data_IF_719638422897
#
_entry.id   IF_719638422897
#
_cell.length_a   1.000
_cell.length_b   1.000
_cell.length_c   1.000
_cell.angle_alpha   90.00
_cell.angle_beta   90.00
_cell.angle_gamma   90.00
#
_symmetry.space_group_name_H-M   'P 1'
#
loop_
_entity.id
_entity.type
_entity.pdbx_description
1 polymer ?
#
# COMPACT_ATOMS: atom_id res chain seq x y z
N UNK A 1 9.98 12.52 64.19
CA UNK A 1 9.83 13.40 62.86
C UNK A 1 10.32 12.35 61.90
N UNK A 2 10.62 11.66 62.02
CA UNK A 2 10.98 10.39 61.13
C UNK A 2 10.23 9.44 60.40
N UNK A 3 9.42 9.11 61.16
CA UNK A 3 7.91 8.15 60.59
C UNK A 3 7.15 9.03 59.78
N UNK A 4 7.30 10.51 59.86
CA UNK A 4 6.05 11.74 59.29
C UNK A 4 7.24 11.79 58.03
N UNK A 5 8.21 12.01 57.59
CA UNK A 5 9.58 12.04 57.02
C UNK A 5 9.15 10.99 56.06
N UNK A 6 9.13 9.66 56.23
CA UNK A 6 9.00 8.66 55.54
C UNK A 6 7.59 8.23 54.93
N UNK A 7 6.81 8.60 55.69
CA UNK A 7 5.45 8.55 55.07
C UNK A 7 5.23 9.30 53.68
N UNK A 8 5.77 10.66 53.94
CA UNK A 8 5.64 11.83 53.42
C UNK A 8 6.50 11.45 51.89
N UNK A 9 7.62 10.70 51.87
CA UNK A 9 8.55 9.87 50.58
C UNK A 9 7.74 9.24 49.88
N UNK A 10 7.38 7.89 50.64
CA UNK A 10 6.87 7.13 50.00
C UNK A 10 5.83 7.33 49.84
N UNK A 11 4.66 8.63 50.12
CA UNK A 11 3.43 9.02 49.20
C UNK A 11 3.82 9.71 47.71
N UNK A 12 4.80 10.52 48.13
CA UNK A 12 5.29 10.97 46.99
C UNK A 12 6.01 10.06 45.95
N UNK A 13 6.57 9.08 46.08
CA UNK A 13 7.21 8.07 45.14
C UNK A 13 6.31 7.47 44.71
N UNK A 14 5.12 7.22 45.34
CA UNK A 14 3.63 6.73 44.92
C UNK A 14 3.33 7.33 43.54
N UNK A 15 2.94 8.67 43.70
CA UNK A 15 2.43 9.51 43.02
C UNK A 15 3.17 9.88 41.58
N UNK A 16 4.50 9.61 42.10
CA UNK A 16 5.44 9.59 40.84
C UNK A 16 5.31 8.28 39.33
N UNK A 17 5.47 7.27 40.34
CA UNK A 17 5.05 5.84 39.74
C UNK A 17 3.61 5.85 39.37
N UNK A 18 2.81 5.93 39.69
CA UNK A 18 1.54 5.98 38.93
C UNK A 18 1.75 7.09 37.83
N UNK A 19 2.19 8.28 37.81
CA UNK A 19 2.74 9.40 36.96
C UNK A 19 3.12 8.34 35.86
N UNK A 20 4.33 8.26 35.58
CA UNK A 20 5.21 7.71 35.12
C UNK A 20 4.44 6.68 34.23
N UNK A 21 3.34 5.46 34.88
CA UNK A 21 3.18 4.11 34.42
C UNK A 21 1.61 4.94 33.03
N UNK A 22 1.12 5.72 33.93
CA UNK A 22 0.04 6.23 33.44
C UNK A 22 0.64 7.35 31.54
N UNK A 23 1.81 7.58 31.74
CA UNK A 23 2.52 8.70 30.65
C UNK A 23 3.14 7.43 29.58
N UNK A 24 3.60 6.27 30.61
CA UNK A 24 3.75 4.99 29.31
C UNK A 24 2.44 4.27 29.05
N UNK A 25 1.57 4.18 29.68
CA UNK A 25 -0.08 3.20 28.87
C UNK A 25 -0.19 4.56 27.92
N UNK A 26 -0.21 5.69 27.86
CA UNK A 26 -0.70 6.53 26.91
C UNK A 26 0.48 6.50 25.74
N UNK A 27 1.43 6.51 26.32
CA UNK A 27 2.68 6.53 24.92
C UNK A 27 2.02 5.18 24.00
N UNK A 28 2.44 4.18 24.46
CA UNK A 28 1.87 3.18 23.91
C UNK A 28 0.58 2.87 23.20
N UNK A 29 -0.74 3.23 23.39
CA UNK A 29 -1.88 3.47 22.72
C UNK A 29 -1.65 4.41 21.95
N UNK A 30 -0.68 5.53 21.97
CA UNK A 30 -0.78 6.39 20.63
C UNK A 30 0.04 5.76 19.26
N UNK A 31 0.80 5.08 19.93
CA UNK A 31 1.97 4.24 18.87
C UNK A 31 1.50 3.36 18.49
N UNK A 32 0.44 2.83 19.12
CA UNK A 32 -0.62 1.12 18.76
C UNK A 32 -1.31 2.10 17.66
N UNK A 33 -1.90 3.13 17.83
CA UNK A 33 -3.24 3.41 16.81
C UNK A 33 -2.64 4.11 15.65
N UNK A 34 -1.38 4.60 16.15
CA UNK A 34 -0.43 5.16 14.55
C UNK A 34 -0.24 3.97 14.24
N UNK A 35 0.62 3.33 14.50
CA UNK A 35 0.94 1.89 13.45
C UNK A 35 -0.50 1.02 13.19
N UNK A 36 -1.85 1.45 13.75
CA UNK A 36 -2.60 0.43 12.94
C UNK A 36 -3.36 1.53 11.74
N UNK A 37 -3.53 2.79 11.93
CA UNK A 37 -3.46 3.74 10.98
C UNK A 37 -2.51 4.08 9.77
N UNK A 38 -1.34 3.26 9.79
CA UNK A 38 0.24 3.74 8.86
C UNK A 38 -0.67 2.34 8.14
N UNK A 39 -0.99 1.22 8.56
CA UNK A 39 -1.54 -0.12 7.99
C UNK A 39 -2.74 0.05 7.25
N UNK A 40 -3.61 1.15 7.36
CA UNK A 40 -4.66 1.27 6.83
C UNK A 40 -4.30 2.27 5.99
N UNK A 41 -3.25 2.97 6.03
CA UNK A 41 -3.40 4.09 4.76
C UNK A 41 -2.30 3.20 4.25
N UNK A 42 -1.66 2.35 4.17
CA UNK A 42 -1.07 1.67 3.12
C UNK A 42 -1.27 0.84 2.37
N UNK A 43 -3.13 0.29 2.65
CA UNK A 43 -3.70 -0.54 2.53
C UNK A 43 -4.59 0.13 1.56
N UNK A 44 -4.91 1.63 1.69
CA UNK A 44 -5.75 1.88 0.76
C UNK A 44 -4.86 2.60 0.01
N UNK A 45 -3.48 3.07 0.12
CA UNK A 45 -2.65 3.25 -1.56
C UNK A 45 -2.71 2.20 -2.29
N UNK A 46 -2.55 1.13 -1.66
CA UNK A 46 -1.97 -0.16 -2.77
C UNK A 46 -3.65 -0.11 -3.04
N UNK A 47 -4.41 -0.21 -2.24
CA UNK A 47 -5.66 -0.36 -3.54
C UNK A 47 -5.86 0.64 -4.39
N UNK A 48 -5.27 2.07 -4.59
CA UNK A 48 -5.84 2.74 -5.41
C UNK A 48 -4.43 2.86 -6.33
N UNK A 49 -3.33 2.27 -6.18
CA UNK A 49 -2.26 2.00 -6.90
C UNK A 49 -2.55 1.01 -8.23
N UNK A 50 -3.51 -0.20 -7.68
CA UNK A 50 -3.99 -1.49 -8.23
C UNK A 50 -5.21 -0.67 -9.21
N UNK A 51 -6.00 0.20 -8.82
CA UNK A 51 -7.28 0.32 -9.02
C UNK A 51 -6.75 1.13 -10.33
N UNK A 52 -5.80 2.28 -10.53
CA UNK A 52 -5.36 3.00 -11.41
C UNK A 52 -4.12 2.53 -12.38
N UNK A 53 -3.62 1.30 -11.77
CA UNK A 53 -2.76 0.36 -12.80
C UNK A 53 -3.83 -0.45 -13.45
N UNK A 54 -4.93 -1.06 -13.23
CA UNK A 54 -5.75 -1.47 -14.18
C UNK A 54 -6.63 -0.88 -14.80
N UNK A 55 -6.98 -0.07 -14.60
CA UNK A 55 -7.53 1.27 -15.86
C UNK A 55 -6.43 1.60 -16.70
N UNK A 56 -5.02 2.08 -16.31
CA UNK A 56 -4.13 2.08 -17.39
C UNK A 56 -4.11 0.71 -18.12
N UNK A 57 -4.21 -0.52 -17.51
CA UNK A 57 -4.53 -1.64 -18.35
C UNK A 57 -5.29 -1.85 -19.64
N UNK A 58 -6.75 -1.14 -19.29
CA UNK A 58 -7.88 -1.12 -19.93
C UNK A 58 -7.81 -0.54 -20.83
N UNK A 59 -7.02 1.00 -20.38
CA UNK A 59 -7.02 2.03 -21.84
C UNK A 59 -6.02 1.69 -22.99
N UNK A 60 -5.32 0.60 -22.49
CA UNK A 60 -3.91 0.27 -23.22
C UNK A 60 -4.35 -0.80 -24.12
N UNK A 61 -5.32 -1.71 -23.62
CA UNK A 61 -6.21 -2.68 -24.34
C UNK A 61 -6.48 -2.10 -25.31
N UNK A 62 -7.86 -1.13 -25.33
CA UNK A 62 -8.66 -0.50 -25.68
C UNK A 62 -7.62 0.07 -27.18
N UNK A 63 -6.55 0.77 -27.06
CA UNK A 63 -6.10 1.23 -27.96
C UNK A 63 -5.54 0.97 -28.30
N UNK A 64 -4.19 -0.30 -28.04
CA UNK A 64 -3.52 -1.33 -29.12
C UNK A 64 -4.76 -2.70 -29.62
N UNK A 65 -5.99 -2.79 -29.53
CA UNK A 65 -6.57 -3.52 -29.92
C UNK A 65 -7.35 -2.65 -31.52
N UNK A 66 -7.71 -1.46 -30.47
CA UNK A 66 -8.38 -0.44 -31.85
C UNK A 66 -7.06 -0.55 -33.28
N UNK A 67 -5.94 -0.24 -32.61
CA UNK A 67 -4.78 0.23 -33.15
C UNK A 67 -4.55 -1.45 -34.30
N UNK A 68 -4.22 -2.45 -33.99
CA UNK A 68 -4.40 -4.01 -34.58
C UNK A 68 -2.66 -4.19 -34.23
N UNK A 69 -1.84 -3.61 -33.49
CA UNK A 69 -0.84 -3.91 -32.96
C UNK A 69 0.16 -3.64 -32.03
N UNK A 70 0.83 -3.77 -31.55
CA UNK A 70 1.73 -3.44 -30.29
C UNK A 70 2.84 -3.38 -30.33
N UNK A 71 3.92 -2.66 -30.45
CA UNK A 71 5.56 -2.65 -30.92
C UNK A 71 6.10 -3.20 -29.43
N UNK A 72 7.17 -3.67 -29.90
CA UNK A 72 8.14 -4.61 -29.06
C UNK A 72 8.38 -3.56 -27.47
N UNK A 73 8.88 -2.07 -27.93
CA UNK A 73 8.93 -0.90 -27.01
C UNK A 73 7.54 -1.48 -26.07
N UNK A 74 6.76 -1.21 -26.70
CA UNK A 74 5.53 -0.80 -26.30
C UNK A 74 4.94 -2.08 -25.35
N UNK A 75 4.99 -3.19 -25.75
CA UNK A 75 4.64 -4.59 -24.99
C UNK A 75 5.23 -4.61 -23.40
N UNK A 76 6.77 -3.93 -23.89
CA UNK A 76 7.53 -4.18 -22.29
C UNK A 76 7.33 -2.83 -21.89
N UNK A 77 6.81 -1.95 -21.96
CA UNK A 77 6.42 -1.04 -21.37
C UNK A 77 4.58 -1.85 -20.59
N UNK A 78 3.77 -2.23 -21.02
CA UNK A 78 2.67 -2.94 -21.13
C UNK A 78 2.75 -4.04 -19.65
N UNK A 79 4.02 -4.99 -20.13
CA UNK A 79 4.39 -5.87 -18.95
C UNK A 79 4.47 -5.14 -18.16
N UNK A 80 5.50 -4.33 -18.27
CA UNK A 80 6.40 -3.73 -16.78
C UNK A 80 4.73 -3.23 -15.83
N UNK A 81 3.59 -2.74 -16.28
CA UNK A 81 2.45 -2.31 -15.99
C UNK A 81 1.86 -3.38 -15.50
N UNK A 82 1.92 -4.66 -16.18
CA UNK A 82 1.32 -5.83 -15.29
C UNK A 82 1.93 -6.18 -14.27
N UNK A 83 3.11 -6.33 -14.43
CA UNK A 83 3.96 -6.52 -13.24
C UNK A 83 3.89 -6.14 -11.83
N UNK A 84 3.81 -4.41 -12.03
CA UNK A 84 3.28 -4.21 -10.89
C UNK A 84 2.18 -4.63 -10.43
N UNK A 85 0.96 -4.41 -11.25
CA UNK A 85 -0.31 -4.75 -11.14
C UNK A 85 -0.31 -6.12 -9.78
N UNK A 86 0.19 -7.44 -10.98
CA UNK A 86 -0.17 -8.27 -10.38
C UNK A 86 0.66 -8.21 -9.37
N UNK A 87 2.00 -7.58 -8.79
CA UNK A 87 2.63 -7.34 -7.28
C UNK A 87 1.91 -6.83 -6.43
N UNK A 88 0.74 -5.88 -6.92
CA UNK A 88 -0.07 -5.64 -5.90
C UNK A 88 -1.23 -6.15 -5.22
N UNK A 89 -1.29 -7.79 -6.22
CA UNK A 89 -2.49 -8.59 -6.04
C UNK A 89 -4.09 -8.76 -7.01
N UNK A 90 -3.05 -8.05 -8.25
CA UNK A 90 -4.34 -7.79 -8.79
C UNK A 90 -4.35 -8.84 -9.75
N UNK A 91 -5.77 -9.23 -10.40
CA UNK A 91 -6.84 -10.51 -10.26
C UNK A 91 -6.52 -10.80 -11.92
N UNK A 92 -6.99 -11.64 -12.27
CA UNK A 92 -7.09 -12.29 -13.37
C UNK A 92 -7.74 -11.72 -15.09
N UNK A 93 -8.00 -10.71 -14.53
CA UNK A 93 -8.53 -9.01 -15.57
C UNK A 93 -7.68 -8.80 -15.97
N UNK A 94 -6.66 -8.22 -15.43
CA UNK A 94 -5.38 -7.69 -16.16
C UNK A 94 -4.17 -8.66 -16.59
N UNK A 95 -4.28 -10.00 -16.04
CA UNK A 95 -3.90 -11.00 -17.11
C UNK A 95 -4.37 -11.55 -18.46
N UNK A 96 -5.68 -11.12 -18.69
CA UNK A 96 -6.61 -11.33 -20.03
C UNK A 96 -6.53 -10.23 -20.65
N UNK A 97 -6.21 -8.90 -19.90
CA UNK A 97 -5.79 -7.81 -20.77
C UNK A 97 -4.41 -7.69 -21.49
N UNK A 98 -3.52 -8.40 -20.70
CA UNK A 98 -1.99 -8.27 -20.47
C UNK A 98 -1.99 -9.42 -21.55
N UNK A 99 -2.68 -10.47 -21.82
CA UNK A 99 -2.08 -11.71 -22.36
C UNK A 99 -2.81 -10.77 -24.11
N UNK A 100 -3.53 -10.36 -24.47
CA UNK A 100 -4.21 -9.71 -25.43
C UNK A 100 -3.60 -9.32 -26.53
N UNK A 101 -2.99 -7.74 -25.57
CA UNK A 101 -1.98 -7.32 -25.97
C UNK A 101 -0.81 -8.06 -26.56
N UNK A 102 0.28 -8.63 -25.73
CA UNK A 102 1.14 -9.72 -26.43
C UNK A 102 1.07 -10.36 -27.14
N UNK A 103 -0.57 -10.71 -28.02
CA UNK A 103 -0.96 -11.90 -28.41
C UNK A 103 -0.96 -10.98 -30.09
N UNK A 104 -0.74 -9.49 -30.18
CA UNK A 104 -1.31 -8.81 -31.41
C UNK A 104 0.56 -8.68 -31.63
N UNK A 105 0.62 -8.20 -33.30
CA UNK A 105 1.50 -8.48 -34.01
C UNK A 105 2.59 -6.79 -33.38
N UNK A 106 4.18 -7.52 -33.84
CA UNK A 106 5.04 -5.91 -33.41
C UNK A 106 4.71 -4.77 -34.16
N UNK A 107 4.04 -4.83 -35.54
CA UNK A 107 4.36 -4.00 -36.17
C UNK A 107 2.88 -3.71 -36.92
N UNK A 108 2.23 -3.01 -37.74
CA UNK A 108 1.71 -3.03 -38.57
C UNK A 108 1.74 -3.98 -39.69
N UNK A 109 0.28 -4.33 -39.68
CA UNK A 109 0.09 -5.78 -40.68
C UNK A 109 -0.68 -4.84 -41.86
N UNK A 110 0.15 -4.83 -42.73
CA UNK A 110 -0.55 -4.02 -44.40
C UNK A 110 -1.58 -4.98 -45.34
N UNK A 111 -2.71 -4.69 -44.96
CA UNK A 111 -3.33 -5.32 -46.37
C UNK A 111 -4.49 -4.61 -47.32
#
# INVERSE_FOLDING_TARGET
>A
MESIILTVISTILGFISSFLVNVLLMKYKQDKKKEEQEKVDEKLLRDADRHLLRRALKEDHDFYMHQGYCSIDDKEEVEHTYQTYHGLGGNGLGTTLRNDIMALPDYPTSH
#
